data_IF_859637780357
#
_entry.id   IF_859637780357
#
_cell.length_a   1.000
_cell.length_b   1.000
_cell.length_c   1.000
_cell.angle_alpha   90.00
_cell.angle_beta   90.00
_cell.angle_gamma   90.00
#
_symmetry.space_group_name_H-M   'P 1'
#
loop_
_entity.id
_entity.type
_entity.pdbx_description
1 polymer ?
#
# COMPACT_ATOMS: atom_id res chain seq x y z
N UNK A 1 -0.13 -1.70 20.75
CA UNK A 1 -1.12 -1.40 20.08
C UNK A 1 -1.06 -2.44 19.74
N UNK A 2 -2.70 -3.25 20.01
CA UNK A 2 -3.11 -4.19 18.60
C UNK A 2 -3.83 -3.76 17.93
N UNK A 3 -3.39 -2.88 16.53
CA UNK A 3 -4.85 -2.37 16.10
C UNK A 3 -5.75 -3.55 15.43
N UNK A 4 -5.44 -4.45 15.23
CA UNK A 4 -6.38 -5.54 14.87
C UNK A 4 -7.52 -5.81 15.75
N UNK A 5 -7.51 -5.53 16.61
CA UNK A 5 -8.47 -5.66 17.62
C UNK A 5 -9.20 -4.48 18.30
N UNK A 6 -8.18 -3.35 18.37
CA UNK A 6 -8.86 -2.04 18.97
C UNK A 6 -9.74 -1.05 18.01
N UNK A 7 -9.15 -1.45 16.81
CA UNK A 7 -9.78 -0.71 15.74
C UNK A 7 -11.31 -1.42 14.95
N UNK A 8 -12.44 -1.19 14.84
CA UNK A 8 -13.31 -2.09 13.70
C UNK A 8 -13.17 -1.97 12.61
N UNK A 9 -12.88 -3.40 11.88
CA UNK A 9 -12.77 -3.17 10.18
C UNK A 9 -13.21 -2.59 9.33
N UNK A 10 -14.84 -1.50 9.75
CA UNK A 10 -15.34 -0.51 8.44
C UNK A 10 -14.99 0.73 8.76
N UNK A 11 -14.10 1.09 9.97
CA UNK A 11 -13.57 2.36 10.32
C UNK A 11 -12.01 1.72 9.70
N UNK A 12 -11.34 0.57 9.81
CA UNK A 12 -9.87 0.59 9.20
C UNK A 12 -9.96 0.73 7.60
N UNK A 13 -11.33 0.08 6.91
CA UNK A 13 -11.49 0.50 5.32
C UNK A 13 -11.55 1.69 5.49
N UNK A 14 -12.34 2.20 5.66
CA UNK A 14 -12.75 3.65 5.27
C UNK A 14 -11.32 4.81 5.56
N UNK A 15 -10.89 4.59 6.16
CA UNK A 15 -9.36 5.12 6.59
C UNK A 15 -8.91 5.04 5.16
N UNK A 16 -8.87 3.60 5.13
CA UNK A 16 -7.95 3.18 3.90
C UNK A 16 -8.16 4.26 2.17
N UNK A 17 -9.32 4.20 2.45
CA UNK A 17 -10.54 4.49 1.10
C UNK A 17 -10.42 5.66 1.26
N UNK A 18 -9.67 6.68 2.37
CA UNK A 18 -9.49 8.19 2.55
C UNK A 18 -8.00 8.21 2.21
N UNK A 19 -7.41 7.46 2.36
CA UNK A 19 -5.82 7.59 2.37
C UNK A 19 -5.11 7.30 0.69
N UNK A 20 -6.09 6.23 -0.08
CA UNK A 20 -6.01 5.73 -1.44
C UNK A 20 -6.17 7.32 -2.46
N UNK A 21 -7.57 7.75 -1.86
CA UNK A 21 -7.77 8.94 -2.17
C UNK A 21 -7.25 10.27 -2.37
N UNK A 22 -6.21 10.01 -1.07
CA UNK A 22 -5.63 11.94 -0.86
C UNK A 22 -4.58 11.04 -1.88
N UNK A 23 -3.40 9.91 -1.59
CA UNK A 23 -2.62 9.63 -2.77
C UNK A 23 -3.13 9.88 -4.30
N UNK A 24 -3.98 9.49 -4.22
CA UNK A 24 -4.68 9.52 -6.16
C UNK A 24 -4.26 11.26 -6.62
N UNK A 25 -5.02 12.21 -5.69
CA UNK A 25 -4.69 13.43 -5.70
C UNK A 25 -3.14 13.82 -5.69
N UNK A 26 -2.71 13.27 -4.61
CA UNK A 26 -1.19 14.34 -4.68
C UNK A 26 -0.55 13.50 -5.86
N UNK A 27 -0.45 12.04 -6.11
CA UNK A 27 0.50 11.80 -7.48
C UNK A 27 -0.27 12.46 -8.84
N UNK A 28 -1.75 12.49 -8.93
CA UNK A 28 -2.02 13.64 -10.12
C UNK A 28 -1.53 14.78 -10.12
N UNK A 29 -0.84 15.42 -9.03
CA UNK A 29 -0.54 16.80 -8.78
C UNK A 29 0.81 17.04 -9.58
N UNK A 30 1.50 16.23 -9.54
CA UNK A 30 3.19 15.78 -9.66
C UNK A 30 3.48 15.33 -10.80
N UNK A 31 4.89 15.19 -11.00
CA UNK A 31 5.38 15.14 -12.54
C UNK A 31 6.08 13.62 -12.21
N UNK A 32 5.65 12.75 -12.93
CA UNK A 32 6.21 11.29 -12.42
C UNK A 32 7.90 11.14 -12.49
N UNK A 33 8.12 12.07 -13.49
CA UNK A 33 9.96 11.72 -13.44
C UNK A 33 10.35 12.84 -12.01
N UNK A 34 9.60 13.32 -11.09
CA UNK A 34 10.05 14.39 -10.07
C UNK A 34 10.42 13.67 -9.10
N UNK A 35 12.20 13.83 -9.18
CA UNK A 35 12.86 13.31 -7.75
C UNK A 35 12.62 13.68 -6.60
N UNK A 36 12.92 12.13 -5.63
CA UNK A 36 12.69 12.41 -4.41
C UNK A 36 13.37 12.85 -3.53
N UNK A 37 13.32 14.14 -2.51
CA UNK A 37 13.91 15.06 -1.76
C UNK A 37 15.27 13.89 -0.68
N UNK A 38 14.81 12.75 -0.33
CA UNK A 38 15.10 12.05 0.26
C UNK A 38 16.14 10.83 -0.13
N UNK A 39 17.14 10.36 -0.50
CA UNK A 39 17.37 9.21 -0.94
C UNK A 39 16.57 8.13 0.10
N UNK A 40 16.37 6.64 -1.07
CA UNK A 40 15.99 5.59 -0.58
C UNK A 40 17.25 5.04 0.50
N UNK A 41 17.02 3.48 1.04
CA UNK A 41 18.02 2.96 2.07
C UNK A 41 19.48 2.87 1.39
N UNK A 42 19.42 2.38 -0.21
CA UNK A 42 20.74 2.57 -0.48
C UNK A 42 21.62 3.58 -1.11
N UNK A 43 20.78 4.82 -0.61
CA UNK A 43 21.45 6.46 -1.39
C UNK A 43 20.90 6.65 -2.64
N UNK A 44 20.07 5.75 -3.41
CA UNK A 44 19.61 6.22 -4.86
C UNK A 44 18.37 7.81 -4.71
N UNK A 45 18.58 8.92 -5.07
CA UNK A 45 17.24 9.34 -5.50
C UNK A 45 16.54 8.82 -6.80
N UNK A 46 15.31 8.63 -5.96
CA UNK A 46 14.41 7.72 -7.07
C UNK A 46 13.30 8.69 -7.76
N UNK A 47 13.01 8.52 -8.68
CA UNK A 47 11.78 9.39 -9.83
C UNK A 47 10.15 8.63 -8.83
N UNK A 48 9.02 9.33 -8.81
CA UNK A 48 7.91 9.24 -8.01
C UNK A 48 7.09 7.71 -9.08
N UNK A 49 7.85 7.34 -10.60
CA UNK A 49 7.45 6.84 -11.01
C UNK A 49 8.06 4.94 -10.13
N UNK A 50 9.50 5.35 -9.99
CA UNK A 50 9.58 4.53 -8.84
C UNK A 50 8.70 4.08 -7.79
N UNK A 51 8.75 5.03 -7.45
CA UNK A 51 7.83 4.98 -6.02
C UNK A 51 6.26 4.63 -6.35
N UNK A 52 5.73 4.94 -6.93
CA UNK A 52 4.26 4.20 -7.41
C UNK A 52 4.43 2.55 -7.76
N UNK A 53 6.16 1.98 -8.54
CA UNK A 53 5.77 0.94 -8.88
C UNK A 53 6.28 0.21 -7.49
N UNK A 54 6.70 0.70 -6.63
CA UNK A 54 7.09 0.13 -5.41
C UNK A 54 6.11 -0.08 -4.75
N UNK A 55 5.31 0.78 -4.37
CA UNK A 55 4.21 0.77 -3.62
C UNK A 55 3.17 -0.18 -4.53
N UNK A 56 2.79 -0.53 -5.52
CA UNK A 56 2.11 -1.41 -6.33
C UNK A 56 2.70 -2.79 -6.04
N UNK A 57 3.81 -3.24 -5.99
CA UNK A 57 4.80 -4.53 -5.41
C UNK A 57 4.14 -5.08 -4.37
N UNK A 58 4.96 -3.99 -3.52
CA UNK A 58 4.48 -3.97 -1.84
C UNK A 58 3.08 -4.41 -1.62
N UNK A 59 2.05 -3.54 -1.91
CA UNK A 59 0.43 -3.38 -2.00
C UNK A 59 -0.08 -4.94 -2.36
N UNK A 60 0.94 -6.06 -3.81
CA UNK A 60 0.59 -6.77 -4.18
C UNK A 60 0.91 -8.03 -3.29
N UNK A 61 2.49 -8.21 -2.96
CA UNK A 61 3.13 -8.94 -1.67
C UNK A 61 1.88 -9.06 -0.73
N UNK A 62 1.54 -8.11 0.01
CA UNK A 62 0.93 -8.28 1.56
C UNK A 62 -0.38 -8.64 0.78
N UNK A 63 -0.90 -8.48 -0.10
CA UNK A 63 -2.14 -8.80 -0.53
C UNK A 63 -1.93 -10.61 -0.43
N UNK A 64 -1.31 -10.99 -1.40
CA UNK A 64 -0.98 -12.37 -1.69
C UNK A 64 -0.78 -13.16 -0.12
N UNK A 65 -0.07 -12.87 0.73
CA UNK A 65 0.31 -13.03 1.78
C UNK A 65 -1.59 -12.65 2.81
N UNK A 66 -2.20 -12.07 2.69
CA UNK A 66 -3.58 -11.64 3.44
C UNK A 66 -4.42 -13.53 2.43
N UNK A 67 -4.22 -13.45 1.16
CA UNK A 67 -4.62 -14.41 0.53
C UNK A 67 -4.36 -15.91 1.14
N UNK A 68 -3.20 -16.33 1.29
CA UNK A 68 -2.70 -17.43 2.29
C UNK A 68 -3.45 -17.33 3.28
N UNK A 69 -3.66 -16.43 4.29
CA UNK A 69 -4.17 -16.70 5.84
C UNK A 69 -5.85 -16.86 5.71
N UNK A 70 -5.98 -16.26 4.39
CA UNK A 70 -7.87 -16.51 4.62
C UNK A 70 -7.73 -18.16 4.08
N UNK A 71 -7.04 -17.98 3.08
CA UNK A 71 -7.42 -19.91 2.27
C UNK A 71 -6.61 -20.80 3.65
N UNK A 72 -5.90 -20.32 4.66
CA UNK A 72 -5.84 -21.43 5.51
C UNK A 72 -6.84 -21.05 7.08
N UNK A 73 -7.88 -20.17 6.90
CA UNK A 73 -8.74 -19.90 7.83
C UNK A 73 -10.15 -20.72 7.16
N UNK A 74 -10.42 -20.54 5.54
CA UNK A 74 -11.82 -20.91 5.35
C UNK A 74 -11.66 -22.20 4.42
N UNK A 75 -10.56 -22.95 3.86
CA UNK A 75 -10.13 -23.79 3.20
C UNK A 75 -10.63 -23.54 1.55
N UNK A 76 -11.01 -22.50 1.56
CA UNK A 76 -10.44 -22.02 -0.27
C UNK A 76 -10.15 -21.44 -0.91
N UNK A 77 -9.33 -21.74 -1.90
CA UNK A 77 -8.47 -21.38 -2.38
C UNK A 77 -8.79 -20.53 -3.87
N UNK A 78 -7.93 -19.57 -4.37
CA UNK A 78 -8.04 -18.85 -5.62
C UNK A 78 -9.42 -18.09 -5.71
N UNK A 79 -9.76 -17.57 -4.78
CA UNK A 79 -10.47 -15.99 -4.86
C UNK A 79 -10.27 -14.67 -5.80
#
# INVERSE_FOLDING_TARGET
MRTAVDIPLPQLLAEYEEQSARYHRLVSDHDLNATTKRPISDGRHVDLRWVILHLIEETSRHNGHLDVVRELTDGRTGA
#
